data_IF_819536216839
#
_entry.id   IF_819536216839
#
_cell.length_a   1.000
_cell.length_b   1.000
_cell.length_c   1.000
_cell.angle_alpha   90.00
_cell.angle_beta   90.00
_cell.angle_gamma   90.00
#
_symmetry.space_group_name_H-M   'P 1'
#
loop_
_entity.id
_entity.type
_entity.pdbx_description
1 polymer ?
#
# COMPACT_ATOMS: atom_id res chain seq x y z
N UNK A 1 -18.50 4.47 26.05
CA UNK A 1 -17.10 3.85 25.80
C UNK A 1 -16.76 2.35 26.05
N UNK A 2 -16.38 1.66 24.96
CA UNK A 2 -16.40 0.28 24.54
C UNK A 2 -15.11 -0.12 25.50
N UNK A 3 -15.11 -1.17 25.86
CA UNK A 3 -13.52 -1.95 26.62
C UNK A 3 -12.68 -2.01 25.81
N UNK A 4 -11.29 -2.11 25.80
CA UNK A 4 -10.35 -2.73 25.19
C UNK A 4 -10.48 -4.00 24.44
N UNK A 5 -10.51 -4.81 25.82
CA UNK A 5 -10.31 -6.25 25.75
C UNK A 5 -11.84 -6.47 24.33
N UNK A 6 -12.86 -5.92 24.71
CA UNK A 6 -13.79 -6.06 23.59
C UNK A 6 -13.44 -5.87 21.67
N UNK A 7 -12.36 -4.91 21.75
CA UNK A 7 -12.09 -3.98 20.58
C UNK A 7 -11.11 -5.18 20.35
N UNK A 8 -10.34 -5.35 20.92
CA UNK A 8 -9.07 -6.85 20.60
C UNK A 8 -9.81 -7.72 20.18
N UNK A 9 -11.00 -8.38 21.18
CA UNK A 9 -11.36 -9.69 20.88
C UNK A 9 -12.04 -9.78 19.59
N UNK A 10 -12.46 -8.63 19.28
CA UNK A 10 -13.27 -8.47 17.70
C UNK A 10 -12.82 -8.44 16.81
N UNK A 11 -10.91 -7.65 16.91
CA UNK A 11 -10.18 -7.94 15.97
C UNK A 11 -9.64 -9.23 15.26
N UNK A 12 -9.34 -9.80 16.33
CA UNK A 12 -8.70 -11.02 16.46
C UNK A 12 -9.54 -11.91 15.45
N UNK A 13 -11.17 -12.08 15.76
CA UNK A 13 -11.93 -12.50 15.36
C UNK A 13 -12.11 -12.60 13.75
N UNK A 14 -12.37 -10.92 13.24
CA UNK A 14 -12.14 -10.60 11.72
C UNK A 14 -11.39 -11.08 11.41
N UNK A 15 -9.58 -11.26 11.76
CA UNK A 15 -8.83 -11.66 10.93
C UNK A 15 -8.50 -13.38 10.77
N UNK A 16 -8.96 -13.96 11.64
CA UNK A 16 -9.43 -15.37 11.47
C UNK A 16 -10.25 -16.21 10.73
N UNK A 17 -11.48 -14.98 10.34
CA UNK A 17 -12.45 -15.57 9.68
C UNK A 17 -12.48 -15.69 8.55
N UNK A 18 -11.10 -15.13 7.87
CA UNK A 18 -11.21 -15.22 6.15
C UNK A 18 -9.77 -14.73 6.12
N UNK A 19 -9.51 -14.96 4.79
CA UNK A 19 -8.23 -14.52 4.17
C UNK A 19 -8.25 -12.96 3.63
N UNK A 20 -7.75 -12.16 4.60
CA UNK A 20 -7.78 -10.32 4.10
C UNK A 20 -6.95 -10.05 2.78
N UNK A 21 -7.60 -9.33 2.39
CA UNK A 21 -6.96 -8.77 1.08
C UNK A 21 -6.96 -7.40 1.48
N UNK A 22 -5.62 -6.41 1.67
CA UNK A 22 -5.26 -5.50 2.31
C UNK A 22 -4.66 -4.70 0.99
N UNK A 23 -4.53 -3.21 0.52
CA UNK A 23 -4.50 -2.66 -0.43
C UNK A 23 -3.72 -1.29 0.03
N UNK A 24 -2.26 -0.85 0.41
CA UNK A 24 -1.48 0.00 0.60
C UNK A 24 -0.58 0.58 -0.19
N UNK A 25 -1.36 2.04 -0.80
CA UNK A 25 -1.16 2.94 -1.41
C UNK A 25 0.14 4.16 -1.03
N UNK A 26 0.89 4.26 -1.50
CA UNK A 26 2.06 4.89 -0.94
C UNK A 26 3.27 4.28 0.09
N UNK A 27 2.87 3.04 0.26
CA UNK A 27 3.75 2.10 1.67
C UNK A 27 5.36 1.70 1.05
N UNK A 28 6.03 2.28 0.22
CA UNK A 28 7.13 2.04 -0.49
C UNK A 28 8.38 2.90 0.44
N UNK A 29 7.91 3.81 1.55
CA UNK A 29 8.42 4.11 2.74
C UNK A 29 7.50 4.44 3.58
N UNK A 30 8.64 4.74 4.95
CA UNK A 30 7.98 5.23 6.03
C UNK A 30 6.99 4.95 6.45
N UNK A 31 5.49 5.83 6.70
CA UNK A 31 4.49 5.07 7.45
C UNK A 31 4.21 3.71 7.12
N UNK A 32 3.96 4.42 5.49
CA UNK A 32 2.71 3.04 4.81
C UNK A 32 3.62 1.38 5.36
N UNK A 33 5.43 1.36 4.97
CA UNK A 33 6.33 0.54 4.41
C UNK A 33 6.07 0.01 6.76
N UNK A 34 6.30 0.30 7.14
CA UNK A 34 6.00 0.15 8.89
C UNK A 34 4.70 -0.42 9.20
N UNK A 35 3.99 -0.17 8.73
CA UNK A 35 2.25 -0.67 8.82
C UNK A 35 2.30 -1.94 8.43
N UNK A 36 2.59 -1.65 6.93
CA UNK A 36 3.07 -3.68 6.59
C UNK A 36 3.62 -4.31 7.27
N UNK A 37 4.74 -3.64 7.65
CA UNK A 37 6.32 -4.66 8.66
C UNK A 37 5.21 -5.20 9.64
N UNK A 38 4.08 -4.50 10.42
CA UNK A 38 3.66 -4.84 11.32
C UNK A 38 2.47 -5.17 11.34
N UNK A 39 1.86 -5.06 10.53
CA UNK A 39 0.44 -5.87 9.85
C UNK A 39 0.86 -7.59 9.63
N UNK A 40 1.87 -7.78 9.04
CA UNK A 40 2.79 -9.31 8.82
C UNK A 40 3.55 -9.95 10.12
N UNK A 41 3.87 -9.14 10.83
CA UNK A 41 4.31 -9.65 12.44
C UNK A 41 2.86 -9.98 13.07
N UNK A 42 2.45 -9.00 13.44
CA UNK A 42 0.84 -9.42 14.05
C UNK A 42 0.02 -10.30 13.52
N UNK A 43 -0.08 -10.22 12.60
CA UNK A 43 -1.40 -11.32 12.03
C UNK A 43 -1.09 -12.06 10.80
N UNK A 44 0.13 -11.57 10.34
CA UNK A 44 0.67 -12.87 8.96
C UNK A 44 0.78 -14.07 8.91
N UNK A 45 0.93 -14.88 10.91
CA UNK A 45 0.62 -16.13 11.06
C UNK A 45 -0.06 -16.71 11.54
N UNK A 46 -1.50 -15.55 11.84
CA UNK A 46 -2.87 -15.97 12.29
C UNK A 46 -3.60 -16.56 10.94
N UNK A 47 -4.61 -17.14 11.02
CA UNK A 47 -5.67 -17.11 10.53
C UNK A 47 -5.16 -17.69 9.16
N UNK A 48 -6.35 -17.49 8.07
CA UNK A 48 -6.30 -18.10 6.49
C UNK A 48 -5.22 -17.45 5.76
N UNK A 49 -4.71 -16.26 6.11
CA UNK A 49 -3.31 -15.68 5.55
C UNK A 49 -3.82 -14.55 5.08
N UNK A 50 -2.76 -13.75 4.20
CA UNK A 50 -3.26 -12.03 3.93
C UNK A 50 -2.67 -11.99 2.49
N UNK A 51 -3.52 -11.38 2.25
CA UNK A 51 -3.07 -10.74 0.49
C UNK A 51 -3.14 -9.31 0.78
N UNK A 52 -1.54 -9.14 0.29
CA UNK A 52 -1.28 -7.22 0.60
C UNK A 52 -0.63 -6.85 -0.94
N UNK A 53 -1.40 -5.65 -1.46
CA UNK A 53 -1.30 -5.61 -2.32
C UNK A 53 -0.77 -3.69 -2.20
N UNK A 54 0.61 -3.90 -2.89
CA UNK A 54 1.26 -2.46 -2.41
C UNK A 54 1.60 -1.88 -3.42
N UNK A 55 0.57 -0.52 -3.97
CA UNK A 55 0.59 0.62 -4.68
C UNK A 55 1.91 1.45 -4.39
N UNK A 56 2.72 1.58 -5.66
CA UNK A 56 3.38 2.90 -5.27
C UNK A 56 4.73 3.34 -6.93
N UNK A 57 5.56 3.87 -6.67
CA UNK A 57 6.01 4.80 -7.81
C UNK A 57 7.52 3.75 -7.72
N UNK A 58 8.04 3.33 -6.73
CA UNK A 58 9.70 2.39 -6.86
C UNK A 58 8.90 0.89 -6.62
N UNK A 59 9.55 0.56 -7.80
CA UNK A 59 9.17 -1.18 -7.90
C UNK A 59 10.58 -1.55 -6.65
N UNK A 60 11.38 -1.06 -6.88
CA UNK A 60 12.76 -1.45 -6.10
C UNK A 60 12.47 -1.48 -4.93
N UNK A 61 12.23 -0.46 -4.01
CA UNK A 61 11.21 -0.52 -2.59
C UNK A 61 10.55 -1.31 -2.18
N UNK A 62 9.56 -1.84 -2.85
CA UNK A 62 8.66 -2.61 -2.78
C UNK A 62 8.80 -4.11 -3.11
N UNK A 63 9.80 -4.43 -3.39
CA UNK A 63 10.72 -5.54 -3.93
C UNK A 63 11.12 -6.25 -2.62
N UNK A 64 12.25 -5.18 -1.82
CA UNK A 64 12.38 -5.44 -0.62
C UNK A 64 11.89 -5.14 0.69
N UNK A 65 10.97 -4.05 0.55
CA UNK A 65 9.91 -4.85 1.54
C UNK A 65 8.83 -5.77 1.60
N UNK A 66 8.86 -6.54 0.14
CA UNK A 66 7.81 -7.92 -0.14
C UNK A 66 8.81 -8.82 0.66
N UNK A 67 10.14 -8.85 0.10
CA UNK A 67 10.92 -9.97 0.33
C UNK A 67 10.90 -9.95 2.40
N UNK A 68 11.33 -8.99 2.62
CA UNK A 68 11.56 -8.80 4.01
C UNK A 68 9.98 -9.44 4.79
N UNK A 69 8.93 -9.16 4.11
CA UNK A 69 7.32 -9.39 4.87
C UNK A 69 7.28 -10.79 4.83
N UNK A 70 7.87 -11.60 3.03
CA UNK A 70 7.52 -12.80 3.08
C UNK A 70 8.37 -13.82 3.86
N UNK A 71 9.85 -13.15 4.76
CA UNK A 71 10.61 -13.74 5.56
C UNK A 71 9.73 -13.88 7.33
N UNK A 72 8.97 -12.80 6.93
CA UNK A 72 7.73 -12.74 8.76
C UNK A 72 6.39 -13.64 8.21
N UNK A 73 6.07 -13.58 7.31
CA UNK A 73 4.72 -13.62 7.16
C UNK A 73 4.61 -15.00 5.76
N UNK A 74 4.81 -16.37 6.42
CA UNK A 74 5.06 -17.79 4.88
C UNK A 74 3.60 -17.95 4.30
N UNK A 75 3.00 -17.55 5.02
CA UNK A 75 1.50 -17.96 4.45
C UNK A 75 0.69 -16.27 3.46
N UNK A 76 1.32 -15.41 3.52
CA UNK A 76 0.99 -13.78 3.03
C UNK A 76 1.39 -14.36 1.05
N UNK A 77 0.36 -13.62 0.20
CA UNK A 77 0.50 -13.59 -0.79
C UNK A 77 0.69 -11.69 -1.07
N UNK A 78 1.79 -11.79 -2.03
CA UNK A 78 2.04 -10.24 -1.78
C UNK A 78 2.33 -9.60 -3.63
N UNK A 79 1.47 -8.57 -4.16
CA UNK A 79 1.52 -8.20 -5.15
C UNK A 79 1.59 -6.77 -4.95
N UNK A 80 2.91 -6.27 -5.96
CA UNK A 80 3.00 -4.91 -6.65
C UNK A 80 2.19 -4.29 -7.46
N UNK A 81 2.07 -3.19 -7.09
CA UNK A 81 0.93 -2.30 -8.35
C UNK A 81 2.24 -1.18 -8.72
N UNK A 82 2.84 -0.94 -9.94
CA UNK A 82 3.14 -0.11 -9.79
C UNK A 82 2.55 1.33 -10.31
N UNK A 83 2.42 2.57 -9.85
CA UNK A 83 1.64 3.67 -9.92
C UNK A 83 2.23 4.60 -10.06
N UNK A 84 1.81 5.31 -11.21
CA UNK A 84 2.12 6.79 -11.58
C UNK A 84 2.31 7.86 -10.45
N UNK A 85 2.03 8.85 -11.27
CA UNK A 85 1.85 9.99 -10.26
C UNK A 85 -0.22 9.98 -9.73
N UNK A 86 -0.18 9.45 -8.51
CA UNK A 86 -1.95 9.05 -8.26
C UNK A 86 -2.39 10.48 -7.61
N UNK A 87 -1.58 11.80 -7.82
CA UNK A 87 -2.67 13.17 -8.08
C UNK A 87 -3.01 13.04 -9.19
N UNK A 88 -2.70 12.39 -10.14
CA UNK A 88 -3.41 12.54 -11.66
C UNK A 88 -4.19 11.42 -11.57
N UNK A 89 -5.67 11.25 -11.52
CA UNK A 89 -6.68 10.44 -12.23
C UNK A 89 -6.53 9.95 -12.96
N UNK A 90 -6.35 9.67 -13.96
CA UNK A 90 -5.54 8.66 -15.14
C UNK A 90 -4.54 7.89 -14.52
N UNK A 91 -3.50 8.08 -13.56
CA UNK A 91 -2.85 6.83 -13.01
C UNK A 91 -3.70 6.12 -12.18
N UNK A 92 -4.88 6.85 -11.23
CA UNK A 92 -5.39 5.96 -10.23
C UNK A 92 -6.48 5.26 -11.30
N UNK A 93 -6.98 5.36 -12.47
CA UNK A 93 -7.88 4.47 -13.18
C UNK A 93 -7.06 3.24 -13.45
N UNK A 94 -5.54 3.62 -14.12
CA UNK A 94 -4.92 3.01 -14.55
C UNK A 94 -4.54 1.71 -13.05
N UNK A 95 -4.18 1.90 -11.24
CA UNK A 95 -3.68 1.63 -10.77
C UNK A 95 -4.99 0.47 -10.59
N UNK A 96 -6.38 1.17 -10.67
CA UNK A 96 -7.07 0.42 -10.38
C UNK A 96 -7.56 -0.68 -11.32
N UNK A 97 -7.32 -0.54 -12.17
CA UNK A 97 -7.09 -2.01 -13.17
C UNK A 97 -6.32 -3.13 -12.79
N UNK A 98 -5.25 -2.55 -12.64
CA UNK A 98 -4.58 -3.62 -12.00
C UNK A 98 -4.56 -4.44 -10.84
N UNK A 99 -5.24 -3.49 -10.18
CA UNK A 99 -5.65 -4.26 -8.81
C UNK A 99 -7.12 -4.61 -8.84
N UNK A 100 -7.65 -4.66 -9.96
CA UNK A 100 -9.02 -5.64 -10.21
C UNK A 100 -8.24 -6.74 -10.80
N UNK A 101 -7.32 -6.51 -11.95
CA UNK A 101 -6.93 -8.05 -12.72
C UNK A 101 -6.54 -9.07 -11.47
N UNK A 102 -5.55 -8.22 -10.19
CA UNK A 102 -5.45 -8.84 -9.12
C UNK A 102 -6.30 -9.93 -8.48
N UNK A 103 -7.34 -9.19 -8.33
CA UNK A 103 -8.48 -9.60 -7.34
C UNK A 103 -8.99 -10.43 -8.27
N UNK A 104 -9.44 -10.50 -9.57
CA UNK A 104 -10.32 -11.15 -10.09
C UNK A 104 -9.52 -12.04 -10.63
N UNK A 105 -8.24 -12.38 -10.78
CA UNK A 105 -7.61 -13.74 -11.13
C UNK A 105 -7.17 -14.38 -9.70
N UNK A 106 -7.51 -13.99 -8.75
CA UNK A 106 -7.24 -14.37 -7.15
C UNK A 106 -8.43 -15.02 -6.90
N UNK A 107 -9.75 -14.84 -7.37
CA UNK A 107 -10.86 -15.06 -7.26
C UNK A 107 -11.38 -14.85 -5.60
N UNK A 108 -10.93 -13.26 -5.16
CA UNK A 108 -11.09 -12.70 -4.17
C UNK A 108 -12.09 -12.30 -4.04
N UNK A 109 -12.91 -12.35 -3.35
CA UNK A 109 -14.15 -11.33 -2.78
C UNK A 109 -14.80 -10.16 -3.08
N UNK A 110 -13.26 -9.17 -2.61
CA UNK A 110 -13.49 -7.74 -2.48
C UNK A 110 -12.17 -7.03 -1.40
N UNK A 111 -12.10 -5.99 -1.51
CA UNK A 111 -10.55 -5.73 -0.48
C UNK A 111 -11.71 -5.35 0.49
N UNK A 112 -10.98 -5.38 1.95
CA UNK A 112 -10.62 -5.85 3.03
C UNK A 112 -10.73 -4.32 3.14
N UNK A 113 -9.39 -4.23 3.13
CA UNK A 113 -8.80 -2.59 3.98
C UNK A 113 -7.69 -2.17 2.49
N UNK A 114 -8.65 -0.40 2.92
CA UNK A 114 -7.71 0.31 1.75
C UNK A 114 -7.11 1.37 2.72
N UNK A 115 -5.70 1.20 2.38
CA UNK A 115 -4.71 2.09 3.32
C UNK A 115 -4.35 3.15 2.04
N UNK A 116 -4.27 4.71 2.69
CA UNK A 116 -3.44 5.57 1.65
C UNK A 116 -3.12 6.18 2.92
N UNK A 117 -1.54 6.24 2.31
CA UNK A 117 -0.42 6.61 3.45
C UNK A 117 -0.17 7.86 2.59
N UNK A 118 -0.09 8.02 1.21
CA UNK A 118 0.22 8.63 -0.21
C UNK A 118 -0.27 10.24 0.69
N UNK A 119 1.28 11.06 0.68
CA UNK A 119 1.21 12.39 0.83
C UNK A 119 2.55 13.34 0.56
N UNK A 120 2.15 14.55 0.28
CA UNK A 120 3.01 15.46 -0.06
C UNK A 120 3.08 16.24 0.78
N UNK A 121 3.64 17.38 1.62
CA UNK A 121 3.71 18.39 2.48
C UNK A 121 4.24 19.34 1.58
N UNK A 122 4.13 20.80 1.19
CA UNK A 122 4.73 21.58 0.44
C UNK A 122 4.58 22.56 1.38
N UNK A 123 5.99 23.13 1.93
CA UNK A 123 6.49 24.10 2.79
C UNK A 123 6.57 25.53 2.07
N UNK A 124 6.26 25.54 0.86
CA UNK A 124 5.68 26.55 -0.30
C UNK A 124 4.75 27.20 -1.05
N UNK A 125 5.10 28.29 -1.70
CA UNK A 125 3.69 29.06 -1.74
C UNK A 125 2.76 28.19 -3.11
N UNK A 126 2.11 27.92 -3.78
CA UNK A 126 1.53 26.96 -4.56
C UNK A 126 1.88 27.09 -6.00
N UNK A 127 2.87 26.06 -6.69
CA UNK A 127 3.84 26.10 -7.90
C UNK A 127 2.33 25.60 -8.60
N UNK A 128 2.17 26.72 -9.62
CA UNK A 128 0.56 26.68 -10.49
C UNK A 128 0.83 25.37 -11.53
N UNK A 129 -0.33 24.74 -11.58
CA UNK A 129 -0.30 23.59 -12.69
C UNK A 129 -0.20 24.78 -14.11
N UNK A 130 0.73 24.80 -14.30
CA UNK A 130 0.53 25.33 -15.07
C UNK A 130 1.34 24.79 -16.57
N UNK A 131 0.86 23.99 -17.89
CA UNK A 131 0.97 23.07 -19.37
C UNK A 131 2.16 23.40 -19.58
N UNK A 132 3.49 22.08 -18.99
CA UNK A 132 4.87 22.48 -19.73
C UNK A 132 5.74 23.03 -19.88
N UNK A 133 6.74 22.28 -20.02
CA UNK A 133 7.92 21.22 -19.77
C UNK A 133 9.28 21.29 -19.12
N UNK A 134 9.71 20.40 -17.96
CA UNK A 134 10.98 20.04 -17.60
C UNK A 134 12.15 21.09 -18.31
N UNK A 135 12.68 22.11 -17.12
CA UNK A 135 14.23 22.59 -17.66
C UNK A 135 15.01 22.09 -16.64
N UNK A 136 15.87 20.75 -16.68
CA UNK A 136 17.28 20.77 -17.20
C UNK A 136 17.94 21.78 -17.06
N UNK A 137 17.80 22.69 -16.16
CA UNK A 137 18.84 23.79 -15.99
C UNK A 137 18.71 24.20 -14.07
N UNK A 138 19.43 23.15 -13.59
CA UNK A 138 20.02 23.39 -12.30
C UNK A 138 21.14 23.04 -11.69
N UNK A 139 21.88 22.25 -12.66
CA UNK A 139 23.29 22.04 -12.74
C UNK A 139 24.63 23.04 -13.17
N UNK A 140 23.63 24.42 -13.29
CA UNK A 140 24.97 25.71 -12.97
C UNK A 140 24.83 26.29 -11.83
N UNK A 141 24.79 25.94 -10.94
CA UNK A 141 25.34 27.11 -9.58
C UNK A 141 26.04 26.04 -8.35
N UNK A 142 26.92 26.21 -7.86
CA UNK A 142 27.94 25.19 -7.03
C UNK A 142 28.03 23.55 -7.61
#
# INVERSE_FOLDING_TARGET
MVKLNTIASANTAFIKQQRLTAVFVGATNGIGEFTVRELCKTNGNSGPGLRIILVGRNENAARTIIDECKSLCTTAEFHFVQAGDISLLQSVDKACDEIKKIVEATKTKGIDMLIMTQGKVEFGGRIGQSSTPIPFFSYLLN
#
